data_IF_440906196707
#
_entry.id   IF_440906196707
#
_cell.length_a   1.000
_cell.length_b   1.000
_cell.length_c   1.000
_cell.angle_alpha   90.00
_cell.angle_beta   90.00
_cell.angle_gamma   90.00
#
_symmetry.space_group_name_H-M   'P 1'
#
loop_
_entity.id
_entity.type
_entity.pdbx_description
1 polymer ?
#
# COMPACT_ATOMS: atom_id res chain seq x y z
N UNK A 1 -1.75 -4.29 -1.14
CA UNK A 1 -2.70 -3.90 -2.19
C UNK A 1 -2.11 -4.30 -3.41
N UNK A 2 -2.99 -4.70 -3.99
CA UNK A 2 -3.02 -5.20 -5.83
C UNK A 2 -3.53 -4.11 -6.45
N UNK A 3 -4.76 -3.40 -6.69
CA UNK A 3 -5.47 -2.98 -7.50
C UNK A 3 -5.72 -1.56 -6.96
N UNK A 4 -5.48 -0.76 -6.21
CA UNK A 4 -5.35 0.68 -5.02
C UNK A 4 -4.21 1.00 -6.05
N UNK A 5 -2.90 0.06 -4.95
CA UNK A 5 -1.82 1.24 -4.85
C UNK A 5 -0.96 0.79 -6.77
N UNK A 6 -1.62 0.15 -7.54
CA UNK A 6 -1.39 -0.27 -8.83
C UNK A 6 -1.48 1.59 -9.58
N UNK A 7 -2.45 1.94 -9.34
CA UNK A 7 -2.58 3.43 -9.67
C UNK A 7 -1.35 4.48 -9.47
N UNK A 8 -0.52 4.40 -8.78
CA UNK A 8 0.65 4.92 -8.52
C UNK A 8 1.95 4.88 -9.75
N UNK A 9 1.27 3.80 -10.67
CA UNK A 9 1.53 4.03 -11.89
C UNK A 9 1.94 4.99 -12.85
N UNK A 10 0.37 5.89 -12.60
CA UNK A 10 0.15 6.61 -12.98
C UNK A 10 0.81 8.32 -12.80
N UNK A 11 1.45 8.14 -11.78
CA UNK A 11 2.56 9.31 -11.27
C UNK A 11 3.69 9.15 -12.28
N UNK A 12 3.90 10.10 -12.94
CA UNK A 12 5.47 10.34 -13.47
C UNK A 12 6.36 9.88 -13.05
N UNK A 13 7.45 9.03 -13.64
CA UNK A 13 8.48 8.47 -13.14
C UNK A 13 9.07 9.31 -12.52
N UNK A 14 9.78 10.01 -12.68
CA UNK A 14 10.45 11.67 -11.82
C UNK A 14 10.10 12.10 -11.06
N UNK A 15 8.57 11.98 -10.60
CA UNK A 15 7.83 12.41 -9.84
C UNK A 15 7.51 11.09 -8.71
N UNK A 16 7.86 10.59 -8.85
CA UNK A 16 8.15 9.57 -8.04
C UNK A 16 8.58 9.60 -6.84
N UNK A 17 9.53 9.35 -6.49
CA UNK A 17 11.00 10.04 -5.33
C UNK A 17 10.34 11.55 -4.70
N UNK A 18 9.93 12.21 -5.17
CA UNK A 18 9.34 13.89 -4.49
C UNK A 18 7.67 13.14 -3.50
N UNK A 19 7.37 12.34 -4.44
CA UNK A 19 5.90 11.70 -3.64
C UNK A 19 6.23 10.63 -2.63
N UNK A 20 7.03 9.47 -2.67
CA UNK A 20 7.31 8.87 -1.54
C UNK A 20 8.09 10.30 -0.63
N UNK A 21 8.86 10.99 -0.84
CA UNK A 21 9.56 11.57 0.24
C UNK A 21 8.53 12.71 1.10
N UNK A 22 7.32 13.32 0.29
CA UNK A 22 6.42 14.11 0.71
C UNK A 22 5.25 13.24 1.75
N UNK A 23 5.44 11.81 1.43
CA UNK A 23 4.15 10.96 2.14
C UNK A 23 5.43 9.72 2.66
N UNK A 24 5.71 10.07 3.84
CA UNK A 24 7.06 9.01 4.40
C UNK A 24 6.12 8.25 5.76
N UNK A 25 5.02 8.67 6.25
CA UNK A 25 4.22 7.90 6.69
C UNK A 25 3.27 7.12 6.34
N UNK A 26 3.04 5.51 6.10
CA UNK A 26 2.18 4.68 5.43
C UNK A 26 0.90 4.76 5.97
N UNK A 27 0.16 5.75 6.32
CA UNK A 27 -1.07 6.09 6.42
C UNK A 27 -1.30 7.54 4.92
N UNK A 28 -0.59 8.29 5.28
CA UNK A 28 -0.48 9.81 4.74
C UNK A 28 -0.55 8.74 3.21
N UNK A 29 0.49 7.84 3.20
CA UNK A 29 0.92 7.53 1.59
C UNK A 29 -0.52 6.86 1.05
N UNK A 30 -1.05 5.65 2.06
CA UNK A 30 -2.57 5.43 1.95
C UNK A 30 -3.68 6.32 1.32
N UNK A 31 -3.50 7.37 2.51
CA UNK A 31 -4.73 8.25 1.97
C UNK A 31 -4.57 8.88 0.77
N UNK A 32 -3.23 8.95 0.24
CA UNK A 32 -2.74 9.36 -1.43
C UNK A 32 -3.04 8.72 -2.21
N UNK A 33 -3.02 7.29 -1.93
CA UNK A 33 -3.30 5.79 -2.76
C UNK A 33 -4.87 6.47 -3.05
N UNK A 34 -5.73 6.75 -2.00
CA UNK A 34 -6.67 6.69 -1.95
C UNK A 34 -7.74 7.84 -2.87
N UNK A 35 -6.65 8.90 -2.53
CA UNK A 35 -7.29 10.10 -3.44
C UNK A 35 -6.78 9.86 -5.22
N UNK A 36 -5.55 9.22 -5.28
CA UNK A 36 -5.55 8.90 -6.64
C UNK A 36 -6.60 8.31 -7.56
N UNK A 37 -7.16 6.78 -6.79
CA UNK A 37 -8.07 6.21 -6.93
C UNK A 37 -9.42 6.80 -7.37
N UNK A 38 -10.14 7.79 -6.26
CA UNK A 38 -11.12 9.07 -6.36
C UNK A 38 -10.91 10.17 -7.62
N UNK A 39 -9.89 10.10 -7.70
CA UNK A 39 -9.44 10.92 -9.11
C UNK A 39 -9.90 10.45 -10.03
N UNK A 40 -9.03 8.99 -10.57
CA UNK A 40 -9.32 8.31 -11.98
C UNK A 40 -10.15 7.44 -12.03
N UNK A 41 -11.18 7.24 -10.76
CA UNK A 41 -12.12 6.25 -10.56
C UNK A 41 -12.02 5.21 -11.89
N UNK A 42 -11.51 4.36 -11.74
CA UNK A 42 -11.09 2.94 -12.45
C UNK A 42 -12.88 2.34 -12.92
N UNK A 43 -12.99 1.94 -13.90
CA UNK A 43 -14.27 1.55 -13.95
C UNK A 43 -13.80 -0.26 -14.02
N UNK A 44 -12.89 -0.98 -14.15
CA UNK A 44 -12.39 -2.64 -13.81
C UNK A 44 -11.03 -2.49 -13.35
N UNK A 45 -11.38 -3.22 -12.61
CA UNK A 45 -9.84 -3.85 -11.65
C UNK A 45 -9.60 -5.06 -12.08
N UNK A 46 -8.54 -5.68 -12.89
CA UNK A 46 -7.85 -7.01 -12.94
C UNK A 46 -6.79 -7.52 -12.00
N UNK A 47 -7.00 -8.33 -11.51
CA UNK A 47 -5.99 -8.44 -10.31
C UNK A 47 -5.24 -10.04 -10.60
N UNK A 48 -3.58 -10.15 -10.95
CA UNK A 48 -3.56 -11.75 -11.61
C UNK A 48 -3.03 -11.89 -9.91
N UNK A 49 -3.50 -13.17 -9.44
CA UNK A 49 -3.27 -13.30 -7.96
C UNK A 49 -2.63 -15.08 -8.24
N UNK A 50 -2.31 -15.73 -10.02
CA UNK A 50 -2.05 -17.25 -9.82
C UNK A 50 -0.83 -17.08 -8.93
N UNK A 51 0.00 -16.50 -8.80
CA UNK A 51 0.86 -16.59 -7.95
C UNK A 51 1.64 -15.32 -7.35
N UNK A 52 1.28 -15.30 -6.28
CA UNK A 52 1.78 -14.32 -5.41
C UNK A 52 3.26 -13.66 -4.91
N UNK A 53 3.52 -13.10 -4.55
CA UNK A 53 5.10 -13.20 -3.69
C UNK A 53 4.50 -13.25 -2.27
N UNK A 54 5.61 -14.02 -1.29
CA UNK A 54 5.44 -13.94 -0.27
C UNK A 54 6.88 -13.28 1.01
N UNK A 55 6.64 -12.69 1.57
CA UNK A 55 8.06 -12.83 2.78
C UNK A 55 8.75 -11.11 2.47
N UNK A 56 9.72 -10.49 2.02
CA UNK A 56 10.38 -9.69 2.02
C UNK A 56 10.15 -8.90 0.11
N UNK A 57 9.03 -8.87 -0.30
CA UNK A 57 8.73 -8.32 -1.55
C UNK A 57 9.27 -6.56 -1.50
N UNK A 58 9.27 -6.07 -2.53
CA UNK A 58 9.21 -6.65 -3.77
C UNK A 58 9.86 -7.25 -4.80
N UNK A 59 11.53 -7.36 -4.04
CA UNK A 59 12.57 -7.96 -4.71
C UNK A 59 12.94 -8.77 -4.46
N UNK A 60 13.09 -9.32 -2.99
CA UNK A 60 13.58 -10.37 -2.11
C UNK A 60 12.59 -11.47 -1.61
N UNK A 61 11.21 -11.46 -2.11
CA UNK A 61 10.24 -12.51 -1.86
C UNK A 61 10.63 -13.66 -2.53
N UNK A 62 9.61 -14.76 -1.82
CA UNK A 62 9.58 -16.00 -2.63
C UNK A 62 8.15 -16.11 -3.46
N UNK A 63 8.19 -16.71 -4.53
CA UNK A 63 7.05 -16.83 -5.24
C UNK A 63 5.68 -18.03 -4.76
N UNK A 64 4.79 -17.51 -4.10
CA UNK A 64 3.44 -18.54 -3.91
C UNK A 64 2.35 -18.54 -4.89
N UNK A 65 1.90 -19.85 -5.06
CA UNK A 65 0.81 -20.64 -5.75
C UNK A 65 -0.44 -19.62 -4.64
N UNK A 66 -1.13 -19.02 -5.35
CA UNK A 66 -2.48 -18.98 -5.14
C UNK A 66 -3.60 -19.41 -6.07
N UNK A 67 -3.48 -19.30 -7.41
CA UNK A 67 -4.34 -19.91 -8.36
C UNK A 67 -5.29 -18.83 -8.66
N UNK A 68 -5.79 -17.58 -8.55
CA UNK A 68 -6.89 -16.65 -8.69
C UNK A 68 -6.86 -15.65 -9.56
N UNK A 69 -7.66 -15.27 -10.42
CA UNK A 69 -7.64 -13.89 -10.92
C UNK A 69 -9.12 -13.11 -10.04
N UNK A 70 -8.73 -12.17 -10.05
CA UNK A 70 -9.74 -11.10 -9.07
C UNK A 70 -10.43 -10.04 -10.08
N UNK A 71 -11.63 -10.00 -10.32
CA UNK A 71 -11.95 -9.01 -11.75
C UNK A 71 -13.20 -8.45 -10.62
N UNK A 72 -13.63 -6.80 -10.84
CA UNK A 72 -13.49 -6.40 -9.85
C UNK A 72 -14.17 -4.62 -10.34
N UNK A 73 -15.54 -4.05 -10.71
CA UNK A 73 -15.94 -2.61 -10.76
C UNK A 73 -15.25 -1.71 -9.92
N UNK A 74 -14.60 -2.27 -8.75
CA UNK A 74 -14.10 -1.15 -7.60
C UNK A 74 -12.23 -1.97 -7.28
N UNK A 75 -11.78 -1.22 -7.29
CA UNK A 75 -10.10 -1.48 -7.12
C UNK A 75 -10.08 -1.65 -5.51
N UNK A 76 -11.45 -1.13 -4.60
CA UNK A 76 -11.04 -1.19 -3.00
C UNK A 76 -11.94 -2.85 -3.12
N UNK A 77 -12.50 -3.08 -3.69
CA UNK A 77 -13.27 -4.76 -3.22
C UNK A 77 -12.01 -5.56 -4.27
N UNK A 78 -11.21 -5.27 -5.27
CA UNK A 78 -10.91 -6.52 -5.67
C UNK A 78 -9.56 -6.40 -4.26
N UNK A 79 -8.83 -5.20 -4.02
CA UNK A 79 -8.22 -5.50 -2.72
C UNK A 79 -8.41 -6.33 -1.20
N UNK A 80 -9.87 -5.96 -1.22
CA UNK A 80 -10.55 -6.73 -0.11
C UNK A 80 -10.44 -8.19 -0.38
N UNK A 81 -10.92 -8.72 -1.37
CA UNK A 81 -11.04 -10.13 -1.84
C UNK A 81 -9.34 -10.59 -1.64
N UNK A 82 -8.89 -9.79 -2.27
CA UNK A 82 -7.01 -10.20 -3.24
C UNK A 82 -6.18 -10.25 -1.28
N UNK A 83 -6.84 -9.38 -0.10
CA UNK A 83 -6.45 -9.87 0.99
C UNK A 83 -6.38 -11.01 1.48
N UNK A 84 -8.10 -11.48 1.73
CA UNK A 84 -8.48 -12.85 2.35
C UNK A 84 -7.44 -14.09 1.53
N UNK A 85 -7.67 -13.79 -0.09
CA UNK A 85 -7.04 -14.99 -0.22
C UNK A 85 -5.97 -15.10 0.17
N UNK A 86 -5.23 -14.29 1.17
CA UNK A 86 -3.89 -14.44 1.54
C UNK A 86 -3.84 -14.10 3.13
N UNK A 87 -5.01 -14.81 3.91
CA UNK A 87 -5.43 -14.65 4.76
C UNK A 87 -5.24 -13.22 5.78
N UNK A 88 -5.21 -12.04 5.50
CA UNK A 88 -5.13 -10.98 5.64
C UNK A 88 -6.70 -9.90 5.74
N UNK A 89 -6.68 -9.47 7.11
CA UNK A 89 -7.48 -8.70 7.35
C UNK A 89 -7.22 -6.98 6.85
N UNK A 90 -8.23 -6.41 7.12
CA UNK A 90 -8.03 -4.82 6.46
C UNK A 90 -6.94 -3.93 7.24
N UNK A 91 -6.84 -4.31 8.48
CA UNK A 91 -6.34 -3.75 10.13
C UNK A 91 -5.00 -3.92 9.81
N UNK A 92 -4.19 -5.04 8.83
CA UNK A 92 -3.08 -5.54 8.55
C UNK A 92 -2.16 -4.30 6.96
N UNK A 93 -3.26 -3.59 6.64
CA UNK A 93 -3.10 -3.40 5.13
C UNK A 93 -3.70 -1.25 4.91
N UNK A 94 -2.51 -0.80 5.07
CA UNK A 94 -2.99 1.11 5.66
C UNK A 94 -3.83 1.23 4.43
N UNK A 95 -3.58 1.02 2.96
CA UNK A 95 -4.75 1.24 2.10
C UNK A 95 -5.71 1.46 2.01
N UNK A 96 -6.17 0.13 2.10
CA UNK A 96 -7.69 -0.94 2.69
C UNK A 96 -8.58 0.04 3.66
N UNK A 97 -7.41 0.16 5.39
CA UNK A 97 -7.86 0.82 6.59
C UNK A 97 -7.93 2.40 6.01
N UNK A 98 -7.76 2.98 5.21
CA UNK A 98 -7.66 4.18 4.83
C UNK A 98 -8.98 4.19 4.28
N UNK A 99 -9.19 3.31 2.94
CA UNK A 99 -10.62 3.10 1.97
C UNK A 99 -11.46 2.74 3.09
N UNK A 100 -11.51 1.78 3.73
CA UNK A 100 -12.75 2.08 4.91
C UNK A 100 -13.28 2.67 5.65
N UNK A 101 -12.27 3.48 6.20
CA UNK A 101 -12.80 4.95 6.99
C UNK A 101 -12.91 5.62 6.53
N UNK A 102 -12.77 6.00 4.67
CA UNK A 102 -13.87 7.35 4.18
C UNK A 102 -14.74 6.24 3.23
N UNK A 103 -15.47 4.87 3.78
CA UNK A 103 -16.36 4.51 3.48
C UNK A 103 -16.32 4.13 1.98
N UNK A 104 -15.20 3.60 1.08
CA UNK A 104 -15.52 3.33 -0.39
C UNK A 104 -15.01 1.97 -0.20
N UNK A 105 -14.50 1.12 0.86
CA UNK A 105 -14.41 -0.27 1.05
C UNK A 105 -15.17 -0.90 2.66
N UNK A 106 -15.44 -1.97 2.18
CA UNK A 106 -16.06 -2.74 3.40
C UNK A 106 -14.73 -3.66 4.29
N UNK A 107 -15.35 -3.93 5.69
CA UNK A 107 -14.10 -4.53 6.37
C UNK A 107 -13.81 -6.02 6.02
N UNK A 108 -14.81 -6.39 4.89
CA UNK A 108 -14.55 -7.44 4.61
C UNK A 108 -15.67 -8.12 3.09
N UNK A 109 -14.99 -9.00 2.96
CA UNK A 109 -15.58 -9.47 1.58
C UNK A 109 -17.35 -10.26 1.68
N UNK A 110 -17.70 -10.38 3.13
CA UNK A 110 -19.12 -10.64 3.48
C UNK A 110 -20.04 -10.09 2.89
N UNK A 111 -19.89 -8.49 2.78
CA UNK A 111 -20.34 -7.71 2.81
C UNK A 111 -21.07 -7.57 1.24
N UNK A 112 -19.73 -8.39 0.58
CA UNK A 112 -19.91 -7.99 -1.05
C UNK A 112 -20.48 -9.19 -1.38
N UNK A 113 -20.79 -8.67 -3.34
CA UNK A 113 -21.83 -10.05 -4.00
C UNK A 113 -20.14 -10.86 -4.84
N UNK A 114 -19.80 -11.53 -4.30
CA UNK A 114 -18.81 -12.34 -4.79
C UNK A 114 -19.26 -13.34 -5.59
N UNK A 115 -18.69 -13.74 -6.81
CA UNK A 115 -19.05 -15.28 -8.16
C UNK A 115 -17.11 -15.58 -7.75
N UNK A 116 -17.69 -17.05 -7.31
CA UNK A 116 -16.41 -17.75 -6.94
C UNK A 116 -16.48 -17.96 -5.43
N UNK A 117 -15.54 -19.11 -5.40
CA UNK A 117 -14.99 -19.28 -3.97
C UNK A 117 -13.99 -19.02 -3.22
N UNK A 118 -14.01 -18.06 -2.41
CA UNK A 118 -12.93 -17.09 -2.00
C UNK A 118 -12.18 -18.47 -0.93
N UNK A 119 -13.05 -19.19 -0.42
CA UNK A 119 -12.53 -20.19 0.78
C UNK A 119 -11.63 -21.52 -0.08
N UNK A 120 -12.17 -21.80 -0.93
CA UNK A 120 -11.22 -23.00 -1.71
C UNK A 120 -9.96 -22.25 -2.16
N UNK A 121 -9.69 -21.06 -2.01
CA UNK A 121 -8.47 -20.58 -3.27
C UNK A 121 -8.03 -19.64 -1.56
N UNK A 122 -8.30 -19.78 -0.39
CA UNK A 122 -7.41 -18.64 0.78
C UNK A 122 -6.06 -19.71 0.89
N UNK A 123 -4.81 -18.73 1.11
CA UNK A 123 -3.86 -19.79 1.61
C UNK A 123 -3.53 -19.19 3.13
N UNK A 124 -3.69 -19.52 3.82
CA UNK A 124 -3.87 -19.89 5.04
C UNK A 124 -2.27 -19.37 6.08
N UNK A 125 -1.17 -20.26 5.57
CA UNK A 125 0.09 -19.88 5.70
C UNK A 125 0.69 -18.98 4.95
N UNK A 126 0.37 -17.71 4.28
CA UNK A 126 1.02 -16.79 3.23
C UNK A 126 1.92 -15.85 4.25
N UNK A 127 3.21 -15.72 4.13
CA UNK A 127 3.91 -15.22 4.51
C UNK A 127 3.85 -13.60 4.88
N UNK A 128 2.96 -13.01 4.87
CA UNK A 128 2.89 -11.78 4.89
C UNK A 128 4.66 -10.89 4.98
N UNK A 129 4.73 -9.87 4.46
CA UNK A 129 5.84 -9.03 4.84
C UNK A 129 5.58 -8.11 5.99
N UNK A 130 6.42 -8.03 6.94
CA UNK A 130 6.57 -7.61 8.02
C UNK A 130 6.33 -5.94 8.28
N UNK A 131 4.55 -6.22 8.98
CA UNK A 131 4.25 -4.31 8.91
C UNK A 131 4.89 -3.93 9.84
N UNK A 132 5.99 -3.36 9.13
CA UNK A 132 6.72 -1.98 9.70
C UNK A 132 6.19 -0.82 10.38
N UNK A 133 6.03 -1.33 12.16
CA UNK A 133 5.27 -0.81 13.10
C UNK A 133 5.26 0.51 12.89
N UNK A 134 3.80 1.07 12.95
CA UNK A 134 3.61 2.91 13.47
C UNK A 134 2.20 3.22 12.89
N UNK A 135 1.57 2.16 12.10
CA UNK A 135 0.27 2.08 11.58
C UNK A 135 -0.62 3.00 12.81
N UNK A 136 -0.47 2.62 13.80
CA UNK A 136 -1.25 3.22 14.88
C UNK A 136 -1.69 4.34 14.92
N UNK A 137 -0.68 5.05 14.27
CA UNK A 137 -0.46 6.85 14.95
C UNK A 137 -1.47 8.02 13.63
N UNK A 138 -2.44 7.18 14.07
CA UNK A 138 -3.26 8.55 13.02
C UNK A 138 -3.39 9.63 13.33
N UNK A 139 -3.87 10.84 11.91
CA UNK A 139 -3.59 11.99 12.37
C UNK A 139 -5.07 12.53 13.44
N UNK A 140 -4.73 13.33 14.54
CA UNK A 140 -5.45 13.66 15.18
C UNK A 140 -4.94 13.48 17.12
N UNK A 141 -3.91 12.58 16.93
CA UNK A 141 -3.49 12.71 18.32
C UNK A 141 -1.83 13.51 18.41
N UNK A 142 -1.87 14.32 19.80
CA UNK A 142 -0.94 14.90 20.09
C UNK A 142 0.86 14.18 19.95
N UNK A 143 -0.13 12.65 20.07
CA UNK A 143 1.58 11.56 19.74
C UNK A 143 2.23 11.41 18.30
N UNK A 144 0.69 11.97 16.86
CA UNK A 144 1.46 11.96 15.79
C UNK A 144 2.15 13.14 15.71
N UNK A 145 1.79 14.22 16.47
CA UNK A 145 2.94 15.44 15.84
C UNK A 145 4.43 15.38 16.56
N UNK A 146 3.92 14.73 17.67
CA UNK A 146 5.63 14.60 18.82
C UNK A 146 6.38 13.48 17.87
N UNK A 147 5.71 12.40 17.14
CA UNK A 147 6.48 11.46 16.35
C UNK A 147 6.64 11.64 14.96
N UNK A 148 5.95 12.39 14.18
CA UNK A 148 6.15 13.32 12.60
C UNK A 148 7.61 14.07 13.33
N UNK A 149 8.19 14.85 14.25
CA UNK A 149 9.01 15.86 14.32
C UNK A 149 9.79 15.24 15.13
N UNK A 150 9.83 13.86 15.38
CA UNK A 150 10.86 12.91 15.81
C UNK A 150 11.35 11.89 15.24
N UNK A 151 10.95 11.16 14.14
CA UNK A 151 10.92 10.05 13.36
C UNK A 151 10.72 10.79 12.30
N UNK A 152 10.86 11.78 11.41
CA UNK A 152 11.05 12.70 10.17
C UNK A 152 12.81 12.56 9.66
N UNK A 153 13.08 11.41 9.31
CA UNK A 153 14.42 10.94 8.49
C UNK A 153 14.78 12.41 7.51
N UNK A 154 15.36 13.34 7.80
CA UNK A 154 15.72 14.66 6.90
C UNK A 154 17.18 14.59 7.00
N UNK A 155 17.08 13.98 5.38
CA UNK A 155 18.73 14.17 4.83
C UNK A 155 19.60 15.18 5.40
N UNK A 156 20.85 14.58 6.00
CA UNK A 156 21.60 15.34 6.74
C UNK A 156 22.77 15.54 6.03
N UNK A 157 23.75 16.98 5.56
CA UNK A 157 24.75 16.64 4.91
C UNK A 157 26.00 16.39 6.30
N UNK A 158 26.76 15.81 6.12
CA UNK A 158 28.02 15.84 6.63
C UNK A 158 28.94 16.47 6.15
N UNK A 159 28.93 17.88 6.44
CA UNK A 159 30.15 18.73 6.19
C UNK A 159 31.38 18.20 5.85
N UNK A 160 31.83 17.25 6.94
CA UNK A 160 33.32 16.96 7.36
C UNK A 160 33.28 15.88 6.14
N UNK A 161 32.57 15.44 5.52
CA UNK A 161 32.48 13.92 4.04
C UNK A 161 32.35 14.57 2.85
N UNK A 162 31.86 15.88 2.78
CA UNK A 162 31.19 16.08 1.83
C UNK A 162 32.29 17.03 0.70
N UNK A 163 32.55 16.67 -0.23
CA UNK A 163 33.29 16.73 -1.37
C UNK A 163 32.82 17.78 -2.36
N UNK A 164 32.08 18.62 -1.99
CA UNK A 164 31.29 19.51 -3.17
C UNK A 164 31.00 19.08 -4.08
N UNK A 165 30.94 17.95 -4.49
CA UNK A 165 30.72 17.31 -6.16
C UNK A 165 29.31 17.73 -6.80
N UNK A 166 28.51 18.48 -6.25
CA UNK A 166 26.91 19.10 -6.21
C UNK A 166 25.82 17.91 -6.28
N UNK A 167 26.30 16.50 -6.38
CA UNK A 167 25.31 15.56 -6.83
C UNK A 167 23.82 15.49 -6.32
N UNK A 168 24.35 15.60 -4.94
CA UNK A 168 23.05 16.18 -4.02
C UNK A 168 22.21 17.52 -4.56
N UNK A 169 22.67 18.43 -4.52
CA UNK A 169 21.22 19.22 -5.13
C UNK A 169 21.04 19.09 -6.71
N UNK A 170 21.40 18.40 -7.52
CA UNK A 170 21.18 17.90 -8.33
C UNK A 170 20.07 16.72 -8.89
N UNK A 171 19.90 15.90 -7.45
CA UNK A 171 19.11 14.99 -7.30
C UNK A 171 17.71 15.39 -6.34
N UNK A 172 18.14 16.58 -5.78
CA UNK A 172 16.80 17.34 -5.07
C UNK A 172 16.43 18.71 -5.75
#
# INVERSE_FOLDING_TARGET
>A
SAAVKNLFGTIPGLKKPEVHYKFQNDAEFADMLVDLNEYFKPRLAICDAVVGMEGNGPTAGTPRQIGAIIASKSTYYADVVGAELIGMNIDGLPTLQAAYERGFAPASSKNLRVYGDIRALTVDDFKAPPVRGLSFMRKGNVLHFISKAALEHKPTLKKRLCVGCGECARMC
#
